data_IF_133277050831
#
_entry.id   IF_133277050831
#
_cell.length_a   1.000
_cell.length_b   1.000
_cell.length_c   1.000
_cell.angle_alpha   90.00
_cell.angle_beta   90.00
_cell.angle_gamma   90.00
#
_symmetry.space_group_name_H-M   'P 1'
#
loop_
_entity.id
_entity.type
_entity.pdbx_description
1 polymer ?
#
# COMPACT_ATOMS: atom_id res chain seq x y z
N UNK A 1 -19.33 -20.61 5.15
CA UNK A 1 -19.65 -18.86 5.62
C UNK A 1 -18.76 -18.26 5.08
N UNK A 2 -19.60 -17.30 5.16
CA UNK A 2 -19.07 -15.68 4.65
C UNK A 2 -18.51 -15.03 5.04
N UNK A 3 -17.26 -14.73 4.78
CA UNK A 3 -15.97 -14.09 5.63
C UNK A 3 -16.31 -12.81 5.02
N UNK A 4 -16.19 -11.83 6.38
CA UNK A 4 -15.93 -10.52 5.90
C UNK A 4 -15.06 -9.88 5.81
N UNK A 5 -14.90 -8.87 5.68
CA UNK A 5 -13.18 -7.78 5.76
C UNK A 5 -13.22 -7.04 6.69
N UNK A 6 -12.78 -7.45 8.31
CA UNK A 6 -12.92 -6.07 9.41
C UNK A 6 -12.21 -5.18 8.82
N UNK A 7 -12.61 -4.04 9.40
CA UNK A 7 -11.74 -2.94 9.59
C UNK A 7 -10.25 -2.83 10.29
N UNK A 8 -9.05 -2.71 9.89
CA UNK A 8 -7.89 -2.52 10.22
C UNK A 8 -7.36 -1.01 10.65
N UNK A 9 -7.46 -0.73 11.65
CA UNK A 9 -7.06 0.89 11.86
C UNK A 9 -5.41 0.94 11.75
N UNK A 10 -4.61 -0.27 11.81
CA UNK A 10 -2.97 -0.37 11.12
C UNK A 10 -2.64 0.13 9.51
N UNK A 11 -4.06 -0.15 8.93
CA UNK A 11 -3.82 -0.55 7.43
C UNK A 11 -4.58 0.77 6.62
N UNK A 12 -4.16 1.45 5.55
CA UNK A 12 -4.72 2.17 4.96
C UNK A 12 -6.20 2.08 4.16
N UNK A 13 -6.68 2.21 3.82
CA UNK A 13 -8.14 1.83 3.37
C UNK A 13 -8.20 1.78 2.05
N UNK A 14 -7.21 2.63 1.46
CA UNK A 14 -6.65 3.05 -0.12
C UNK A 14 -6.26 1.33 -0.70
N UNK A 15 -5.58 0.60 0.12
CA UNK A 15 -4.81 -0.73 -0.20
C UNK A 15 -6.10 -1.84 -1.02
N UNK A 16 -7.04 -1.98 0.18
CA UNK A 16 -8.65 -2.30 -0.54
C UNK A 16 -8.87 -2.14 -1.62
N UNK A 17 -8.56 -1.48 -2.47
CA UNK A 17 -9.55 -0.73 -3.66
C UNK A 17 -9.19 -2.13 -4.82
N UNK A 18 -7.80 -2.59 -4.84
CA UNK A 18 -7.96 -3.58 -5.75
C UNK A 18 -8.52 -5.23 -5.63
N UNK A 19 -9.25 -5.60 -3.80
CA UNK A 19 -10.13 -5.91 -3.42
C UNK A 19 -11.52 -5.15 -3.58
N UNK A 20 -12.06 -4.24 -3.96
CA UNK A 20 -13.09 -3.92 -4.19
C UNK A 20 -13.63 -4.39 -5.56
N UNK A 21 -12.32 -3.82 -6.46
CA UNK A 21 -12.31 -4.18 -8.10
C UNK A 21 -12.02 -5.65 -8.27
N UNK A 22 -11.91 -6.42 -8.07
CA UNK A 22 -11.20 -7.54 -8.08
C UNK A 22 -12.35 -8.07 -9.37
N UNK A 23 -13.72 -7.66 -9.33
CA UNK A 23 -14.29 -8.21 -10.62
C UNK A 23 -14.17 -7.55 -11.84
N UNK A 24 -12.78 -6.75 -12.19
CA UNK A 24 -12.76 -5.60 -12.51
C UNK A 24 -11.83 -6.48 -13.78
N UNK A 25 -10.87 -7.22 -13.99
CA UNK A 25 -10.02 -8.30 -14.79
C UNK A 25 -10.32 -9.91 -14.85
N UNK A 26 -10.79 -10.18 -16.20
CA UNK A 26 -10.93 -11.47 -16.15
C UNK A 26 -10.16 -12.58 -15.62
N UNK A 27 -10.53 -13.65 -14.65
CA UNK A 27 -9.60 -14.52 -14.12
C UNK A 27 -8.85 -13.33 -12.92
N UNK A 28 -9.77 -12.84 -12.08
CA UNK A 28 -9.29 -12.44 -10.84
C UNK A 28 -9.18 -13.28 -9.59
N UNK A 29 -8.55 -13.31 -8.38
CA UNK A 29 -8.73 -14.20 -7.46
C UNK A 29 -10.05 -14.44 -6.98
N UNK A 30 -10.49 -15.53 -7.07
CA UNK A 30 -12.35 -15.74 -6.82
C UNK A 30 -12.24 -15.60 -4.67
N UNK A 31 -11.45 -14.47 -4.49
CA UNK A 31 -11.36 -15.04 -3.11
C UNK A 31 -11.98 -13.72 -2.04
N UNK A 32 -12.49 -12.44 -3.03
CA UNK A 32 -13.38 -11.51 -2.30
C UNK A 32 -13.87 -10.85 -3.83
N UNK A 33 -15.29 -10.76 -3.60
CA UNK A 33 -16.40 -10.43 -4.65
C UNK A 33 -17.25 -9.21 -3.67
N UNK A 34 -17.14 -8.03 -4.32
CA UNK A 34 -17.60 -6.51 -4.00
C UNK A 34 -18.60 -6.20 -4.83
N UNK A 35 -19.96 -7.29 -4.48
CA UNK A 35 -21.68 -7.41 -5.72
C UNK A 35 -21.90 -5.77 -5.53
N UNK A 36 -22.41 -4.90 -4.63
CA UNK A 36 -22.90 -3.47 -4.16
C UNK A 36 -22.18 -2.80 -5.15
N UNK A 37 -20.68 -3.18 -5.60
CA UNK A 37 -19.85 -2.35 -6.21
C UNK A 37 -19.87 -2.51 -7.38
N UNK A 38 -19.73 -3.91 -7.99
CA UNK A 38 -20.21 -4.64 -9.25
C UNK A 38 -21.36 -4.17 -10.24
N UNK A 39 -22.51 -3.84 -9.42
CA UNK A 39 -23.37 -4.07 -9.65
C UNK A 39 -24.03 -2.10 -10.13
N UNK A 40 -23.29 -1.92 -9.44
CA UNK A 40 -23.58 -0.19 -9.11
C UNK A 40 -22.70 0.51 -10.85
N UNK A 41 -21.41 -0.02 -10.58
CA UNK A 41 -20.47 0.17 -11.36
C UNK A 41 -20.90 -0.04 -13.55
N UNK A 42 -21.51 -1.24 -13.38
CA UNK A 42 -21.97 -1.42 -14.80
C UNK A 42 -22.77 -0.42 -15.38
N UNK A 43 -23.81 0.42 -14.44
CA UNK A 43 -24.27 1.28 -14.59
C UNK A 43 -24.16 2.68 -14.80
N UNK A 44 -23.35 2.78 -14.02
CA UNK A 44 -22.36 4.58 -13.35
C UNK A 44 -21.68 4.45 -15.02
N UNK A 45 -20.66 3.32 -15.53
CA UNK A 45 -19.99 3.34 -16.36
C UNK A 45 -20.37 3.90 -17.82
N UNK A 46 -21.71 3.81 -17.84
CA UNK A 46 -22.45 3.91 -19.19
C UNK A 46 -22.71 5.51 -19.09
N UNK A 47 -23.23 5.91 -17.78
CA UNK A 47 -23.70 7.34 -17.43
C UNK A 47 -22.60 8.95 -17.52
N UNK A 48 -21.35 8.22 -16.67
CA UNK A 48 -20.45 8.91 -16.37
C UNK A 48 -19.34 8.50 -16.79
N UNK A 49 -18.66 9.89 -17.10
CA UNK A 49 -17.05 9.75 -17.59
C UNK A 49 -16.05 9.64 -16.23
N UNK A 50 -16.55 9.95 -14.47
CA UNK A 50 -15.85 10.00 -13.99
C UNK A 50 -16.07 9.17 -12.95
N UNK A 51 -15.37 8.38 -11.80
CA UNK A 51 -16.50 7.87 -10.82
C UNK A 51 -15.39 7.67 -9.35
N UNK A 52 -15.95 8.01 -8.45
CA UNK A 52 -15.85 8.01 -7.21
C UNK A 52 -15.90 6.84 -6.23
N UNK A 53 -14.99 6.05 -5.94
CA UNK A 53 -15.24 5.16 -4.69
C UNK A 53 -15.15 5.66 -2.86
N UNK A 54 -15.84 5.82 -2.49
CA UNK A 54 -15.64 5.86 -1.38
C UNK A 54 -15.35 4.48 -0.39
N UNK A 55 -14.68 4.32 0.54
CA UNK A 55 -14.28 3.27 1.54
C UNK A 55 -14.08 3.73 2.91
N UNK A 56 -14.75 3.14 3.98
CA UNK A 56 -14.50 3.50 4.93
C UNK A 56 -15.38 2.41 6.28
N UNK A 57 -14.57 2.78 7.32
CA UNK A 57 -15.31 1.76 7.96
C UNK A 57 -14.99 2.16 9.72
N UNK A 58 -15.69 1.46 10.66
CA UNK A 58 -15.38 1.73 11.87
C UNK A 58 -14.52 0.72 12.92
N UNK A 59 -13.75 0.55 13.90
CA UNK A 59 -13.84 -0.31 14.50
C UNK A 59 -14.21 -0.17 15.64
N UNK A 60 -15.15 -1.45 16.51
CA UNK A 60 -15.31 -1.38 17.79
C UNK A 60 -14.80 -2.68 18.61
N UNK A 61 -14.93 -2.47 19.81
CA UNK A 61 -14.39 -3.23 20.62
C UNK A 61 -15.56 -4.07 21.31
N UNK A 62 -15.08 -5.13 21.43
CA UNK A 62 -16.74 -6.02 21.92
C UNK A 62 -16.26 -6.43 23.29
N UNK A 63 -17.02 -6.46 24.24
CA UNK A 63 -16.93 -7.27 25.51
C UNK A 63 -18.21 -7.94 26.27
N UNK A 64 -18.47 -9.02 25.97
CA UNK A 64 -19.74 -9.90 26.10
C UNK A 64 -20.77 -8.74 24.85
N UNK A 65 -21.74 -9.20 25.49
CA UNK A 65 -22.99 -8.49 24.39
C UNK A 65 -22.79 -6.99 24.22
N UNK A 66 -21.97 -6.12 24.69
CA UNK A 66 -22.05 -4.92 24.45
C UNK A 66 -20.66 -4.69 23.61
N UNK A 67 -21.37 -3.52 22.64
CA UNK A 67 -20.16 -2.97 21.42
C UNK A 67 -20.08 -1.74 21.92
N UNK A 68 -18.91 -1.31 22.19
CA UNK A 68 -18.70 0.54 22.49
C UNK A 68 -17.00 0.41 21.93
N UNK A 69 -16.63 2.11 21.39
CA UNK A 69 -15.65 2.14 21.16
C UNK A 69 -14.81 3.15 21.78
N UNK A 70 -13.51 2.27 22.18
CA UNK A 70 -12.82 2.48 23.02
C UNK A 70 -11.14 2.49 22.52
N UNK A 71 -10.59 3.15 23.32
CA UNK A 71 -8.98 3.50 23.34
C UNK A 71 -7.89 3.76 21.64
N UNK A 72 -7.97 2.45 21.36
CA UNK A 72 -7.75 2.34 20.36
C UNK A 72 -8.31 1.58 18.76
N UNK A 73 -9.90 1.85 19.02
CA UNK A 73 -10.79 1.99 17.85
C UNK A 73 -10.93 3.20 17.22
N UNK A 74 -11.22 3.23 16.07
CA UNK A 74 -10.98 4.28 14.95
C UNK A 74 -11.36 4.17 13.88
N UNK A 75 -11.84 5.32 12.97
CA UNK A 75 -12.61 5.20 11.91
C UNK A 75 -11.72 5.27 10.83
N UNK A 76 -11.72 4.62 9.93
CA UNK A 76 -10.91 4.64 9.09
C UNK A 76 -11.77 5.55 7.19
N UNK A 77 -11.27 5.75 6.65
CA UNK A 77 -11.71 5.95 4.68
C UNK A 77 -10.71 5.99 4.42
N UNK A 78 -11.01 6.07 2.90
CA UNK A 78 -10.04 6.32 1.62
C UNK A 78 -11.30 6.60 0.91
N UNK A 79 -10.79 8.04 -0.64
CA UNK A 79 -11.66 8.14 -1.61
C UNK A 79 -10.89 8.48 -2.92
N UNK A 80 -11.02 7.54 -3.94
CA UNK A 80 -10.00 7.81 -5.32
C UNK A 80 -11.45 7.63 -6.22
N UNK A 81 -10.18 8.81 -7.40
CA UNK A 81 -11.22 9.19 -8.57
C UNK A 81 -10.64 8.06 -9.51
N UNK A 82 -11.97 7.49 -10.22
CA UNK A 82 -11.08 6.33 -11.68
C UNK A 82 -11.93 7.13 -12.67
N UNK A 83 -11.69 6.70 -13.55
CA UNK A 83 -12.18 6.82 -15.19
C UNK A 83 -13.22 5.46 -15.23
N UNK A 84 -14.18 5.74 -16.17
CA UNK A 84 -14.83 4.90 -16.80
C UNK A 84 -14.41 3.98 -17.83
N UNK A 85 -13.74 4.26 -18.68
CA UNK A 85 -12.96 3.93 -19.71
C UNK A 85 -12.12 2.82 -18.74
N UNK A 86 -10.97 3.22 -17.88
CA UNK A 86 -10.23 2.41 -17.40
C UNK A 86 -10.50 0.88 -16.72
N UNK A 87 -11.75 0.78 -16.74
CA UNK A 87 -12.29 -0.65 -15.77
C UNK A 87 -13.32 -1.60 -16.97
N UNK A 88 -12.69 -1.09 -18.18
CA UNK A 88 -13.08 -1.91 -19.93
C UNK A 88 -12.57 -3.12 -19.93
N UNK A 89 -11.67 -2.50 -19.79
CA UNK A 89 -10.50 -4.47 -20.60
C UNK A 89 -9.68 -4.91 -19.31
N UNK A 90 -9.59 -4.12 -18.39
CA UNK A 90 -9.02 -4.50 -17.16
C UNK A 90 -7.39 -4.51 -17.38
N UNK A 91 -6.89 -4.02 -17.81
CA UNK A 91 -4.90 -3.88 -17.99
C UNK A 91 -4.64 -2.75 -17.24
N UNK A 92 -5.54 -1.64 -17.25
CA UNK A 92 -5.23 -1.02 -15.91
C UNK A 92 -5.23 -1.47 -14.43
N UNK A 93 -6.13 -2.43 -14.49
CA UNK A 93 -6.89 -3.12 -13.11
C UNK A 93 -5.31 -3.98 -12.79
N UNK A 94 -5.09 -4.53 -13.65
CA UNK A 94 -4.07 -5.81 -13.15
C UNK A 94 -2.85 -5.19 -13.47
N UNK A 95 -2.62 -4.43 -13.57
CA UNK A 95 -1.11 -3.45 -13.52
C UNK A 95 -1.31 -2.43 -12.18
N UNK A 96 -2.40 -1.69 -11.59
CA UNK A 96 -2.61 -1.77 -10.61
C UNK A 96 -2.29 -2.29 -8.94
N UNK A 97 -2.51 -3.62 -9.63
CA UNK A 97 -2.82 -5.03 -8.83
C UNK A 97 -0.63 -5.35 -8.97
N UNK A 98 -0.53 -5.09 -9.90
CA UNK A 98 1.21 -5.32 -9.79
C UNK A 98 2.11 -4.31 -9.02
N UNK A 99 1.11 -2.95 -9.21
CA UNK A 99 1.99 -1.97 -8.63
C UNK A 99 1.80 -2.47 -6.75
N UNK A 100 0.82 -2.64 -6.46
CA UNK A 100 0.02 -2.65 -5.37
C UNK A 100 1.13 -3.80 -4.25
N UNK A 101 1.21 -4.73 -5.30
CA UNK A 101 2.14 -6.41 -4.69
C UNK A 101 3.36 -5.73 -4.96
N UNK A 102 4.06 -4.68 -5.18
CA UNK A 102 5.56 -4.13 -5.30
C UNK A 102 5.58 -3.43 -4.09
N UNK A 103 4.65 -2.32 -3.96
CA UNK A 103 4.73 -1.73 -2.98
C UNK A 103 4.68 -2.68 -1.80
N UNK A 104 3.94 -3.55 -1.88
CA UNK A 104 3.96 -4.62 -0.13
C UNK A 104 5.43 -5.25 -0.33
N UNK A 105 6.21 -5.43 -1.39
CA UNK A 105 7.40 -5.83 -0.89
C UNK A 105 8.41 -4.79 -0.42
N UNK A 106 7.99 -3.89 -1.63
CA UNK A 106 8.89 -2.50 -0.41
C UNK A 106 8.92 -2.64 0.45
N UNK A 107 7.84 -2.32 1.06
CA UNK A 107 7.30 -2.24 2.66
C UNK A 107 7.89 -3.29 3.22
N UNK A 108 8.07 -4.44 3.29
CA UNK A 108 8.80 -5.76 3.96
C UNK A 108 10.48 -5.60 3.74
N UNK A 109 10.86 -5.05 2.84
CA UNK A 109 12.21 -4.22 2.66
C UNK A 109 12.89 -3.72 3.41
N UNK A 110 11.92 -2.44 3.52
CA UNK A 110 12.36 -1.49 3.90
C UNK A 110 12.22 -2.12 5.62
N UNK A 111 11.10 -2.78 6.25
CA UNK A 111 10.79 -3.50 7.76
C UNK A 111 12.27 -4.51 7.95
N UNK A 112 12.54 -5.57 6.42
CA UNK A 112 13.98 -6.06 7.13
C UNK A 112 15.47 -5.51 7.16
N UNK A 113 15.53 -4.42 6.43
CA UNK A 113 16.29 -3.47 6.18
C UNK A 113 16.36 -2.78 7.93
N UNK A 114 15.49 -2.04 8.25
CA UNK A 114 15.59 -1.83 9.73
C UNK A 114 16.11 -2.79 10.78
N UNK A 115 15.29 -3.71 10.82
CA UNK A 115 15.05 -4.99 11.85
C UNK A 115 16.85 -5.64 11.55
N UNK A 116 17.09 -5.72 10.65
CA UNK A 116 18.98 -6.02 10.38
C UNK A 116 19.30 -5.11 10.57
N UNK A 117 19.43 -3.67 10.79
CA UNK A 117 20.39 -2.70 11.56
C UNK A 117 20.37 -2.65 12.56
N UNK A 118 19.23 -2.91 13.60
CA UNK A 118 19.14 -3.31 14.93
C UNK A 118 19.22 -4.28 15.51
N UNK A 119 19.18 -5.51 14.83
CA UNK A 119 20.09 -6.91 15.33
C UNK A 119 21.74 -6.92 14.80
N UNK A 120 22.25 -5.80 14.19
CA UNK A 120 23.84 -5.83 14.64
C UNK A 120 24.51 -4.80 15.85
N UNK A 121 23.20 -4.06 15.87
CA UNK A 121 23.49 -3.43 17.23
C UNK A 121 22.54 -3.67 18.27
N UNK A 122 22.66 -5.34 18.54
CA UNK A 122 22.19 -6.32 19.64
C UNK A 122 21.17 -6.28 19.95
N UNK A 123 20.43 -5.71 19.08
CA UNK A 123 18.71 -5.32 19.85
C UNK A 123 18.17 -5.84 18.61
N UNK A 124 17.22 -7.37 19.31
CA UNK A 124 16.39 -8.20 18.64
C UNK A 124 15.36 -7.79 18.78
N UNK A 125 14.53 -6.88 19.08
CA UNK A 125 12.99 -6.93 18.65
C UNK A 125 12.87 -5.49 18.83
N UNK A 126 13.04 -4.45 17.81
CA UNK A 126 13.15 -2.97 17.72
C UNK A 126 11.17 -2.99 17.36
N UNK A 127 10.91 -1.72 18.00
CA UNK A 127 9.70 -1.73 17.98
C UNK A 127 9.43 -0.02 16.04
N UNK A 128 10.78 0.29 16.25
CA UNK A 128 10.99 1.12 15.01
C UNK A 128 10.49 0.54 13.63
N UNK A 129 10.73 -0.78 13.29
CA UNK A 129 10.98 -0.99 12.18
C UNK A 129 9.05 -1.17 12.06
N UNK A 130 8.16 -1.56 12.54
CA UNK A 130 6.66 -1.34 12.68
C UNK A 130 5.93 -0.27 12.28
N UNK A 131 6.67 0.74 12.87
CA UNK A 131 6.70 2.03 13.28
C UNK A 131 6.87 3.06 11.44
N UNK A 132 8.05 2.55 11.46
CA UNK A 132 8.45 3.41 10.02
C UNK A 132 7.68 2.59 8.29
N UNK A 133 7.69 1.26 8.60
CA UNK A 133 6.41 0.55 7.86
C UNK A 133 4.57 1.01 7.71
N UNK A 134 4.49 1.69 9.18
CA UNK A 134 3.21 2.00 9.20
C UNK A 134 3.61 3.99 8.39
N UNK A 135 4.70 4.45 8.42
CA UNK A 135 4.96 5.33 8.28
C UNK A 135 5.04 5.74 6.69
N UNK A 136 5.54 4.58 6.18
CA UNK A 136 6.14 4.41 4.98
C UNK A 136 4.27 3.86 4.40
N UNK A 137 3.70 3.45 4.80
CA UNK A 137 2.36 3.25 3.94
C UNK A 137 1.67 4.86 3.84
N UNK A 138 1.68 5.82 5.33
CA UNK A 138 0.91 7.19 5.32
C UNK A 138 1.65 8.15 4.59
N UNK A 139 3.05 8.14 4.19
CA UNK A 139 3.65 8.96 2.85
C UNK A 139 3.23 8.47 1.38
N UNK A 140 2.76 6.64 1.48
CA UNK A 140 2.05 6.86 0.05
C UNK A 140 1.24 6.95 -0.18
N UNK A 141 0.07 6.85 0.90
CA UNK A 141 -1.60 7.58 0.54
C UNK A 141 -1.29 8.69 -0.24
N UNK A 142 -0.50 9.94 0.03
CA UNK A 142 -0.38 11.09 -0.48
C UNK A 142 -0.25 10.98 -1.89
N UNK A 143 0.66 10.42 -2.78
CA UNK A 143 1.05 9.79 -4.38
C UNK A 143 -0.07 8.40 -4.42
N UNK A 144 -0.48 7.93 -3.57
CA UNK A 144 -1.50 6.92 -4.28
C UNK A 144 -2.89 7.51 -5.40
N UNK A 145 -3.23 8.77 -5.20
CA UNK A 145 -4.10 8.88 -6.69
C UNK A 145 -2.92 9.17 -8.04
N UNK A 146 -2.03 9.56 -7.46
CA UNK A 146 -1.22 9.88 -9.01
C UNK A 146 -0.45 8.31 -9.07
N UNK A 147 -0.48 7.49 -8.37
CA UNK A 147 -0.38 5.92 -9.05
C UNK A 147 -1.02 5.35 -9.98
N UNK A 148 -2.81 5.66 -9.03
CA UNK A 148 -3.74 5.58 -9.70
C UNK A 148 -3.65 5.79 -11.03
N UNK A 149 -3.76 7.26 -11.64
CA UNK A 149 -3.70 7.76 -12.53
C UNK A 149 -2.47 7.12 -13.97
N UNK A 150 -1.27 7.00 -12.83
CA UNK A 150 0.15 6.39 -13.81
C UNK A 150 0.10 5.66 -14.23
N UNK A 151 -1.04 4.37 -13.59
CA UNK A 151 -1.48 3.60 -14.58
C UNK A 151 -2.29 3.33 -15.91
N UNK A 152 -2.67 4.38 -15.88
CA UNK A 152 -3.25 4.74 -17.58
C UNK A 152 -2.34 5.95 -18.69
N UNK A 153 -1.61 6.98 -17.51
CA UNK A 153 -0.95 7.44 -18.58
C UNK A 153 0.13 7.29 -19.03
N UNK A 154 0.85 6.21 -18.59
CA UNK A 154 1.80 5.20 -19.51
C UNK A 154 3.33 4.68 -18.48
N UNK A 155 4.05 4.72 -19.10
CA UNK A 155 5.38 3.97 -18.07
C UNK A 155 6.12 4.97 -17.38
N UNK A 156 6.31 6.34 -18.46
CA UNK A 156 7.00 7.53 -17.84
C UNK A 156 6.56 7.98 -16.46
N UNK A 157 5.36 8.66 -16.40
CA UNK A 157 4.50 8.68 -15.21
C UNK A 157 4.67 7.41 -13.90
N UNK A 158 4.21 6.52 -14.87
CA UNK A 158 4.52 5.17 -13.46
C UNK A 158 5.88 5.02 -12.58
N UNK A 159 7.11 5.39 -13.90
CA UNK A 159 8.34 5.19 -13.35
C UNK A 159 8.37 6.35 -12.43
N UNK A 160 8.00 7.61 -12.57
CA UNK A 160 8.74 9.07 -11.59
C UNK A 160 7.77 8.81 -9.96
N UNK A 161 6.40 7.75 -9.94
CA UNK A 161 5.56 7.36 -9.18
C UNK A 161 6.10 6.35 -8.15
N UNK A 162 6.90 5.48 -8.53
CA UNK A 162 7.80 4.56 -8.29
C UNK A 162 9.42 4.98 -7.28
N UNK A 163 10.15 6.11 -8.27
CA UNK A 163 11.09 6.60 -7.81
C UNK A 163 10.59 7.20 -6.58
N UNK A 164 9.43 7.98 -6.18
CA UNK A 164 9.04 8.76 -5.02
C UNK A 164 9.06 7.80 -3.92
N UNK A 165 8.43 6.39 -4.58
CA UNK A 165 8.08 5.50 -3.23
C UNK A 165 9.32 5.06 -2.90
N UNK A 166 10.56 4.70 -3.72
CA UNK A 166 11.55 4.56 -3.41
C UNK A 166 12.86 5.50 -2.57
N UNK A 167 12.52 6.67 -2.60
CA UNK A 167 12.79 7.63 -1.97
C UNK A 167 11.93 7.89 -0.35
N UNK A 168 10.77 7.75 -0.64
CA UNK A 168 10.24 7.48 0.67
C UNK A 168 10.97 5.91 1.63
N UNK A 169 11.11 5.52 0.92
CA UNK A 169 11.70 4.48 1.83
C UNK A 169 13.03 4.35 2.08
N UNK A 170 14.06 4.87 1.37
CA UNK A 170 15.15 5.63 1.51
C UNK A 170 15.38 6.14 2.99
N UNK A 171 14.61 7.47 2.53
CA UNK A 171 14.18 8.42 3.73
C UNK A 171 13.54 7.88 5.16
N UNK A 172 12.99 7.27 5.17
CA UNK A 172 12.50 6.70 6.22
C UNK A 172 13.39 5.52 6.96
N UNK A 173 14.15 5.00 5.62
CA UNK A 173 15.04 4.39 6.43
C UNK A 173 16.42 5.00 6.90
N UNK A 174 16.77 5.93 6.50
CA UNK A 174 17.99 6.62 7.33
C UNK A 174 17.48 7.82 8.13
N UNK A 175 16.16 7.75 8.87
CA UNK A 175 15.78 8.69 9.66
C UNK A 175 15.42 7.23 10.87
N UNK A 176 15.18 6.20 10.58
CA UNK A 176 14.67 5.03 11.61
C UNK A 176 16.07 4.91 12.10
N UNK A 177 17.58 5.04 11.17
CA UNK A 177 18.94 4.22 11.54
C UNK A 177 19.90 5.41 11.84
N UNK A 178 20.42 5.75 13.20
CA UNK A 178 21.58 6.72 13.04
C UNK A 178 22.37 6.10 12.76
N UNK A 179 23.46 7.67 12.68
CA UNK A 179 24.86 7.17 11.90
C UNK A 179 26.16 7.95 12.68
N UNK A 180 25.59 8.26 13.52
CA UNK A 180 26.09 9.19 14.83
C UNK A 180 27.85 8.37 15.30
N UNK A 181 28.23 7.37 15.66
CA UNK A 181 28.93 6.75 15.59
C UNK A 181 29.64 5.68 14.81
N UNK A 182 30.90 5.04 14.64
CA UNK A 182 31.11 4.44 13.41
C UNK A 182 30.93 2.66 13.33
N UNK A 183 30.11 2.30 15.05
CA UNK A 183 29.71 1.04 15.04
C UNK A 183 28.55 1.13 14.42
N UNK A 184 27.62 2.47 14.51
CA UNK A 184 26.55 2.66 13.60
C UNK A 184 26.61 2.94 12.34
N UNK A 185 27.56 3.52 12.07
CA UNK A 185 27.89 3.75 10.46
C UNK A 185 27.67 2.44 9.73
N UNK A 186 29.00 0.96 10.19
CA UNK A 186 29.05 0.25 9.58
C UNK A 186 27.80 -0.26 9.76
N UNK A 187 27.14 -0.72 10.62
CA UNK A 187 25.81 -1.40 10.85
C UNK A 187 24.97 -0.77 9.49
N UNK A 188 24.59 0.31 9.64
CA UNK A 188 23.71 1.36 8.67
C UNK A 188 24.45 0.86 7.07
N UNK A 189 25.41 1.19 6.81
CA UNK A 189 26.17 0.74 5.92
C UNK A 189 25.81 -0.76 5.11
N UNK A 190 25.55 -1.98 5.80
CA UNK A 190 25.87 -3.03 5.77
C UNK A 190 23.95 -3.56 5.19
N UNK A 191 23.30 -2.76 6.34
CA UNK A 191 21.58 -2.88 6.31
C UNK A 191 21.49 -1.48 4.74
N UNK A 192 22.02 -1.25 4.51
CA UNK A 192 21.53 0.03 3.51
C UNK A 192 21.90 -0.47 2.11
N UNK A 193 22.82 -1.13 1.69
CA UNK A 193 23.28 -1.83 0.66
C UNK A 193 22.29 -2.78 0.06
N UNK A 194 21.63 -3.46 0.44
CA UNK A 194 20.80 -4.90 0.32
C UNK A 194 19.49 -3.92 -0.14
N UNK A 195 19.28 -2.90 0.65
CA UNK A 195 17.86 -2.26 0.20
C UNK A 195 18.01 -1.38 -1.23
N UNK A 196 19.19 -0.56 -1.27
CA UNK A 196 19.21 0.42 -2.14
C UNK A 196 19.44 -0.36 -3.81
N UNK A 197 19.76 -2.14 -3.85
CA UNK A 197 19.89 -2.79 -4.77
C UNK A 197 18.36 -3.09 -4.88
N UNK A 198 17.62 -3.64 -4.37
CA UNK A 198 16.19 -4.42 -4.48
C UNK A 198 15.06 -2.64 -4.53
N UNK A 199 15.48 -1.53 -4.39
CA UNK A 199 14.85 -0.20 -5.09
C UNK A 199 14.94 -0.13 -6.52
N UNK A 200 16.51 -0.12 -6.53
CA UNK A 200 17.12 -0.06 -8.19
C UNK A 200 16.58 -0.91 -8.84
N UNK A 201 16.02 -2.35 -8.71
CA UNK A 201 15.30 -3.10 -9.55
C UNK A 201 14.10 -2.91 -9.17
N UNK A 202 13.45 -2.60 -7.94
CA UNK A 202 11.90 -2.34 -7.96
C UNK A 202 11.59 -0.83 -9.16
N UNK A 203 12.84 0.25 -9.63
CA UNK A 203 12.65 1.29 -10.59
C UNK A 203 12.78 0.43 -12.00
N UNK A 204 13.78 0.05 -11.62
CA UNK A 204 14.27 -0.86 -12.99
C UNK A 204 13.13 -2.13 -13.79
N UNK A 205 11.54 -2.52 -13.13
CA UNK A 205 11.24 -3.60 -13.60
C UNK A 205 10.71 -3.27 -15.01
N UNK A 206 10.62 -4.17 -15.84
CA UNK A 206 9.66 -3.90 -16.84
C UNK A 206 8.26 -3.90 -16.95
N UNK A 207 7.97 -2.64 -16.86
CA UNK A 207 5.98 -2.61 -16.95
C UNK A 207 6.13 -3.10 -18.29
N UNK A 208 5.43 -3.76 -18.40
CA UNK A 208 4.46 -4.33 -19.72
C UNK A 208 2.58 -3.49 -19.40
#
# INVERSE_FOLDING_TARGET
KTKVVWVDTAKRPWRILTSLLNFVAPGGSTSWDCIQVRESLSRVRETSRMIRIWSGGLKVSLNGDKHYISGMDDFVESKVELRSEWLRDGSWFRRLELEIKALETLALDLNKSITSYFRTQGVSKTKKAGLYSNLFWQQCEREFQRLVNACDDGVCELKQVENSFAEIALNLFDQACPKDSIRQLDAWAVARLPLSKKLQKYCNRKIN
#
